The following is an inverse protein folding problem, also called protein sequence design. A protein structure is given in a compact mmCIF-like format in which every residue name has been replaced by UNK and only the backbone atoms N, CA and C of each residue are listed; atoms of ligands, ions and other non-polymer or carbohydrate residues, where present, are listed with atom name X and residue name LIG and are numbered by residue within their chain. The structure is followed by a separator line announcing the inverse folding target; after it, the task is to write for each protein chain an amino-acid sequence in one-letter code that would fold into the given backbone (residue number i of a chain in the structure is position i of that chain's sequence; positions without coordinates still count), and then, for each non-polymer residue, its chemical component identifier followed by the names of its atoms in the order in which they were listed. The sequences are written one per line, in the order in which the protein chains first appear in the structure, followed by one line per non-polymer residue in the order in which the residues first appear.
data_IF_145448664556
#
_entry.id   IF_145448664556
#
_cell.length_a   1.000
_cell.length_b   1.000
_cell.length_c   1.000
_cell.angle_alpha   90.00
_cell.angle_beta   90.00
_cell.angle_gamma   90.00
#
_symmetry.space_group_name_H-M   'P 1'
#
loop_
_entity.id
_entity.type
_entity.pdbx_description
1 polymer ?
#
# COMPACT_ATOMS: atom_id res chain seq x y z
N UNK A 1 -12.91 21.03 -23.15
CA UNK A 1 -12.57 19.64 -23.00
C UNK A 1 -11.21 19.15 -23.11
N UNK A 2 -10.69 19.70 -21.93
CA UNK A 2 -9.57 19.61 -21.83
C UNK A 2 -8.87 18.45 -20.88
N UNK A 3 -7.72 17.79 -21.20
CA UNK A 3 -6.56 16.87 -20.63
C UNK A 3 -6.99 16.81 -19.17
N UNK A 4 -7.89 15.75 -18.70
CA UNK A 4 -7.60 14.88 -17.78
C UNK A 4 -6.09 14.18 -17.44
N UNK A 5 -4.88 14.73 -17.08
CA UNK A 5 -3.77 13.98 -16.26
C UNK A 5 -3.19 14.59 -15.84
N UNK A 6 -3.55 14.52 -14.43
CA UNK A 6 -2.78 15.75 -13.14
C UNK A 6 -2.05 13.58 -12.36
N UNK A 7 -1.25 13.22 -13.01
CA UNK A 7 -0.03 12.69 -11.89
C UNK A 7 -0.43 12.10 -10.87
N UNK A 8 -1.32 11.11 -10.58
CA UNK A 8 -1.24 10.50 -9.48
C UNK A 8 0.22 9.71 -9.43
N UNK A 9 0.67 10.80 -8.71
CA UNK A 9 2.65 10.95 -8.19
C UNK A 9 3.46 9.54 -8.30
N UNK A 10 4.89 9.75 -9.70
CA UNK A 10 5.37 9.02 -10.13
C UNK A 10 6.20 8.20 -9.31
N UNK A 11 6.29 8.44 -8.35
CA UNK A 11 7.33 7.64 -7.36
C UNK A 11 7.81 5.88 -7.57
N UNK A 12 6.70 5.17 -7.88
CA UNK A 12 6.88 3.93 -7.61
C UNK A 12 5.79 3.28 -9.03
N UNK A 13 5.65 3.71 -10.20
CA UNK A 13 4.85 3.10 -11.26
C UNK A 13 5.89 2.49 -12.10
N UNK A 14 5.31 1.24 -12.22
CA UNK A 14 5.76 0.27 -13.19
C UNK A 14 4.67 -0.15 -13.97
N UNK A 15 5.17 0.42 -15.42
CA UNK A 15 3.87 -0.08 -16.76
C UNK A 15 4.75 -1.33 -17.41
N UNK A 16 4.06 -1.94 -18.03
CA UNK A 16 4.51 -3.13 -18.32
C UNK A 16 3.49 -3.18 -19.84
N UNK A 17 3.91 -2.45 -21.06
CA UNK A 17 3.23 -2.80 -22.13
C UNK A 17 3.34 -4.23 -22.94
N UNK A 18 2.55 -5.27 -23.33
CA UNK A 18 2.57 -6.57 -23.63
C UNK A 18 2.96 -5.92 -25.57
N UNK A 19 4.22 -6.22 -26.16
CA UNK A 19 3.55 -6.14 -27.53
C UNK A 19 3.29 -7.18 -28.06
N UNK A 20 2.13 -7.03 -28.11
CA UNK A 20 1.11 -8.38 -29.12
C UNK A 20 1.02 -7.81 -30.45
N UNK A 21 1.60 -8.66 -31.29
CA UNK A 21 1.36 -8.59 -33.11
C UNK A 21 -0.16 -9.12 -33.40
N UNK A 22 -0.92 -8.13 -34.05
CA UNK A 22 -2.08 -8.14 -34.68
C UNK A 22 -3.16 -8.08 -33.65
N UNK A 23 -4.30 -7.13 -34.09
CA UNK A 23 -5.52 -6.89 -34.18
C UNK A 23 -6.40 -6.31 -33.07
N UNK A 24 -6.72 -5.05 -33.24
CA UNK A 24 -7.82 -4.40 -32.60
C UNK A 24 -8.14 -4.70 -31.12
N UNK A 25 -7.93 -4.64 -30.20
CA UNK A 25 -8.42 -4.71 -29.17
C UNK A 25 -7.84 -3.62 -28.07
N UNK A 26 -8.54 -3.07 -27.34
CA UNK A 26 -8.04 -1.90 -26.17
C UNK A 26 -7.09 -2.09 -25.40
N UNK A 27 -6.00 -1.09 -26.03
CA UNK A 27 -4.47 -0.79 -25.16
C UNK A 27 -4.75 -1.07 -23.80
N UNK A 28 -4.93 -2.22 -23.31
CA UNK A 28 -5.23 -2.49 -21.93
C UNK A 28 -3.58 -2.26 -21.07
N UNK A 29 -3.20 -1.18 -20.98
CA UNK A 29 -2.16 -0.71 -20.09
C UNK A 29 -2.75 -1.40 -19.01
N UNK A 30 -1.77 -2.11 -18.04
CA UNK A 30 -1.66 -2.54 -16.98
C UNK A 30 -1.44 -1.46 -16.04
N UNK A 31 -1.53 -0.91 -14.96
CA UNK A 31 -0.53 0.30 -13.56
C UNK A 31 -0.49 -0.33 -12.69
N UNK A 32 1.02 -1.00 -12.71
CA UNK A 32 1.36 -1.73 -11.41
C UNK A 32 2.02 -0.26 -10.33
N UNK A 33 1.87 -0.59 -9.63
CA UNK A 33 2.41 0.25 -8.41
C UNK A 33 3.25 -0.75 -7.18
N UNK A 34 4.71 -0.18 -6.74
CA UNK A 34 5.03 -0.78 -5.89
C UNK A 34 4.61 -0.30 -4.40
N UNK A 35 4.13 -1.45 -3.54
CA UNK A 35 3.56 -0.86 -2.10
C UNK A 35 4.09 -1.53 -0.99
N UNK A 36 3.91 -1.33 -0.04
CA UNK A 36 3.73 -1.92 1.38
C UNK A 36 2.90 -2.10 2.62
N UNK A 37 3.01 -3.16 3.26
CA UNK A 37 1.88 -3.57 3.78
C UNK A 37 2.61 -3.87 5.15
N UNK A 38 2.56 -3.12 6.59
CA UNK A 38 3.40 -3.22 7.94
C UNK A 38 2.05 -4.68 8.82
N UNK A 39 2.34 -5.48 9.18
CA UNK A 39 1.78 -6.37 9.96
C UNK A 39 2.95 -6.87 10.97
N UNK A 40 2.09 -8.64 11.77
CA UNK A 40 2.96 -8.33 12.55
C UNK A 40 3.84 -10.20 12.23
N UNK A 41 4.98 -10.48 12.39
CA UNK A 41 5.09 -11.95 12.33
C UNK A 41 4.18 -13.18 12.78
N UNK A 42 3.72 -12.67 13.22
CA UNK A 42 2.31 -14.17 13.53
C UNK A 42 1.67 -13.92 12.04
N UNK A 43 1.19 -12.68 11.48
CA UNK A 43 0.19 -12.84 10.40
C UNK A 43 1.11 -13.07 9.48
N UNK A 44 2.23 -12.82 8.82
CA UNK A 44 3.13 -13.28 7.61
C UNK A 44 2.69 -14.41 7.64
N UNK A 45 2.88 -15.61 8.18
CA UNK A 45 2.69 -16.56 7.74
C UNK A 45 1.72 -17.08 7.17
N UNK A 46 0.05 -16.50 7.72
CA UNK A 46 -1.06 -16.46 7.08
C UNK A 46 -1.11 -16.13 5.65
N UNK A 47 -0.91 -14.85 5.63
CA UNK A 47 -1.23 -13.94 4.86
C UNK A 47 -0.21 -14.80 3.25
N UNK A 48 1.00 -15.28 3.64
CA UNK A 48 2.01 -15.88 2.40
C UNK A 48 1.16 -16.90 2.01
N UNK A 49 0.15 -18.11 2.71
CA UNK A 49 -0.34 -18.95 2.71
C UNK A 49 -1.47 -18.89 1.86
N UNK A 50 -2.34 -17.89 2.33
CA UNK A 50 -3.87 -18.07 2.29
C UNK A 50 -4.14 -16.26 1.25
N UNK A 51 -3.00 -15.55 1.16
CA UNK A 51 -2.73 -14.82 0.82
C UNK A 51 -3.45 -13.38 1.64
N UNK A 52 -4.08 -12.25 1.13
CA UNK A 52 -3.97 -11.05 1.87
C UNK A 52 -5.92 -11.38 2.14
N UNK A 53 -6.20 -10.95 3.35
CA UNK A 53 -7.95 -10.78 3.47
C UNK A 53 -8.20 -9.26 3.68
N UNK A 54 -9.46 -9.38 3.27
CA UNK A 54 -10.23 -7.90 3.29
C UNK A 54 -10.27 -7.61 4.83
N UNK A 55 -10.08 -6.06 5.47
CA UNK A 55 -10.21 -5.55 6.46
C UNK A 55 -11.70 -5.84 7.03
N UNK A 56 -12.08 -6.00 7.48
CA UNK A 56 -13.76 -5.76 8.06
C UNK A 56 -14.22 -4.78 7.70
N UNK A 57 -13.63 -3.42 7.90
CA UNK A 57 -13.51 -2.13 8.46
C UNK A 57 -12.07 -1.51 8.22
N UNK A 58 -12.56 0.03 7.97
CA UNK A 58 -11.39 0.72 7.21
C UNK A 58 -12.38 2.38 6.82
N UNK A 59 -11.13 3.46 6.99
CA UNK A 59 -11.93 4.55 6.80
C UNK A 59 -12.39 5.00 5.25
N UNK A 60 -11.81 3.65 4.40
CA UNK A 60 -12.24 3.75 2.84
C UNK A 60 -13.00 2.39 2.51
N UNK A 61 -13.67 1.74 3.16
CA UNK A 61 -14.56 0.56 3.52
C UNK A 61 -13.60 -0.62 3.64
N UNK A 62 -14.13 -1.88 2.96
CA UNK A 62 -12.97 -3.07 3.04
C UNK A 62 -12.27 -3.32 1.92
N UNK A 63 -11.29 -3.75 2.47
CA UNK A 63 -10.00 -4.25 1.46
C UNK A 63 -8.74 -4.21 2.19
N UNK A 64 -7.67 -4.37 1.24
CA UNK A 64 -6.36 -4.35 1.87
C UNK A 64 -5.52 -3.31 1.79
N UNK A 65 -5.25 -2.41 2.99
CA UNK A 65 -4.28 -1.07 3.17
C UNK A 65 -3.01 -1.29 2.82
N UNK A 66 -2.30 -0.24 1.93
CA UNK A 66 -1.23 -0.44 1.21
C UNK A 66 -0.94 1.43 1.69
N UNK A 67 0.75 1.21 1.84
CA UNK A 67 1.04 2.48 1.65
C UNK A 67 2.08 2.14 0.47
N UNK A 68 2.55 3.47 -0.51
CA UNK A 68 3.40 4.08 -1.07
C UNK A 68 4.74 3.96 -0.31
N UNK A 69 4.66 4.51 0.90
CA UNK A 69 5.82 5.32 1.70
C UNK A 69 6.11 3.61 2.64
N UNK A 70 7.17 3.39 2.79
CA UNK A 70 7.97 2.17 3.11
C UNK A 70 8.06 2.47 4.87
N UNK A 71 8.46 3.59 4.71
CA UNK A 71 8.51 4.21 6.49
C UNK A 71 7.48 4.45 7.47
N UNK A 72 6.41 4.74 6.28
CA UNK A 72 4.78 5.09 7.09
C UNK A 72 4.23 3.16 7.45
N UNK A 73 4.71 2.57 6.45
CA UNK A 73 4.03 1.11 6.32
C UNK A 73 5.24 0.76 7.72
N UNK A 74 6.73 1.13 7.37
CA UNK A 74 6.88 0.27 8.82
C UNK A 74 6.63 0.48 10.31
N UNK A 75 5.84 1.40 10.47
CA UNK A 75 5.09 1.79 12.01
C UNK A 75 3.78 0.76 12.44
N UNK A 76 3.14 -0.19 11.33
CA UNK A 76 2.17 -0.69 11.61
C UNK A 76 2.77 -1.85 11.79
N UNK A 77 1.65 -2.75 12.69
CA UNK A 77 0.75 -2.08 13.75
C UNK A 77 1.27 -1.34 14.58
N UNK A 78 0.41 -0.18 14.74
CA UNK A 78 1.00 0.75 16.10
C UNK A 78 0.95 -0.16 17.44
N UNK A 79 1.80 0.02 18.59
CA UNK A 79 2.14 -0.35 20.07
C UNK A 79 2.40 -1.89 19.84
N UNK A 80 2.99 -2.26 18.98
CA UNK A 80 3.73 -3.17 18.94
C UNK A 80 5.05 -2.78 18.80
N UNK A 81 6.05 -3.89 19.04
CA UNK A 81 7.62 -3.58 18.98
C UNK A 81 8.15 -4.02 18.01
N UNK A 82 9.37 -2.95 17.56
CA UNK A 82 10.07 -3.41 16.23
C UNK A 82 10.66 -4.49 15.64
N UNK A 83 10.89 -5.25 16.51
CA UNK A 83 10.99 -7.05 16.64
C UNK A 83 9.52 -7.78 15.78
N UNK A 84 8.47 -7.45 16.50
CA UNK A 84 7.19 -8.44 16.30
C UNK A 84 6.68 -7.49 14.81
N UNK A 85 6.82 -6.64 14.11
CA UNK A 85 6.73 -5.47 12.77
C UNK A 85 7.57 -6.88 11.86
N UNK A 86 7.16 -7.46 10.33
CA UNK A 86 7.41 -7.14 9.25
C UNK A 86 6.31 -6.49 8.17
N UNK A 87 7.10 -5.90 7.38
CA UNK A 87 6.53 -5.37 6.09
C UNK A 87 7.16 -6.08 5.02
N UNK A 88 5.86 -6.28 4.64
CA UNK A 88 5.25 -7.33 3.03
C UNK A 88 5.79 -6.33 2.38
N UNK A 89 6.81 -6.46 0.95
CA UNK A 89 6.37 -5.71 0.11
C UNK A 89 5.50 -6.63 -1.03
N UNK A 90 4.95 -5.71 -2.00
CA UNK A 90 3.82 -5.93 -3.02
C UNK A 90 3.82 -5.29 -4.37
N UNK A 91 3.49 -6.11 -5.30
CA UNK A 91 3.00 -5.22 -6.52
C UNK A 91 2.11 -5.48 -6.51
N UNK A 92 0.90 -4.46 -7.00
CA UNK A 92 -0.40 -4.07 -7.10
C UNK A 92 -1.11 -3.72 -8.17
N UNK A 93 -1.49 -4.39 -9.29
CA UNK A 93 -1.97 -3.99 -10.10
C UNK A 93 -3.66 -3.11 -9.70
N UNK A 94 -3.16 -1.70 -10.14
CA UNK A 94 -4.37 -1.03 -9.37
C UNK A 94 -5.72 -0.35 -10.11
N UNK A 95 -5.46 -0.87 -11.29
CA UNK A 95 -7.08 -0.93 -12.51
C UNK A 95 -7.74 0.22 -12.25
N UNK A 96 -8.61 0.59 -11.99
CA UNK A 96 -9.69 1.77 -11.66
C UNK A 96 -8.93 2.70 -10.23
N UNK A 97 -8.47 3.38 -10.12
CA UNK A 97 -8.21 4.22 -9.32
C UNK A 97 -9.46 5.35 -8.99
N UNK A 98 -9.61 5.57 -8.07
CA UNK A 98 -10.21 6.81 -7.15
C UNK A 98 -9.87 7.69 -6.48
N UNK A 99 -9.33 9.09 -6.75
CA UNK A 99 -8.99 9.67 -5.59
C UNK A 99 -10.30 10.20 -4.41
N UNK A 100 -9.77 9.39 -3.53
CA UNK A 100 -11.32 9.81 -2.54
C UNK A 100 -10.85 11.09 -1.25
N UNK A 101 -12.20 12.03 -1.43
CA UNK A 101 -11.63 13.25 -0.92
C UNK A 101 -12.66 13.32 -0.20
N UNK A 102 -13.76 12.57 -0.14
CA UNK A 102 -15.10 12.71 0.47
C UNK A 102 -15.46 11.61 1.26
N UNK A 103 -16.73 11.36 1.95
CA UNK A 103 -17.25 10.23 2.34
C UNK A 103 -18.09 9.88 1.48
N UNK A 104 -18.94 8.43 1.55
CA UNK A 104 -19.87 7.53 0.64
C UNK A 104 -19.37 7.68 -0.68
N UNK A 105 -17.94 7.92 -0.89
CA UNK A 105 -18.10 7.25 -2.52
C UNK A 105 -18.21 6.10 -3.36
N UNK A 106 -18.49 5.82 -4.11
CA UNK A 106 -18.88 4.50 -5.38
C UNK A 106 -17.67 3.81 -4.85
N UNK A 107 -17.97 2.65 -5.10
CA UNK A 107 -16.86 1.50 -5.15
C UNK A 107 -16.11 1.12 -6.73
N UNK A 108 -14.51 1.12 -6.47
CA UNK A 108 -13.49 1.20 -7.29
C UNK A 108 -13.06 -0.30 -6.98
N UNK A 109 -11.56 -0.41 -7.91
CA UNK A 109 -10.69 -1.14 -7.69
C UNK A 109 -9.53 -0.78 -6.57
N UNK A 110 -9.16 0.62 -6.81
CA UNK A 110 -8.19 0.79 -5.62
C UNK A 110 -8.89 2.13 -5.41
N UNK A 111 -9.15 2.00 -3.87
CA UNK A 111 -9.10 3.93 -3.28
C UNK A 111 -7.93 4.70 -2.85
N UNK A 112 -7.67 5.82 -3.49
CA UNK A 112 -6.51 6.49 -3.07
C UNK A 112 -7.14 7.66 -2.07
N UNK A 113 -6.19 8.12 -0.91
CA UNK A 113 -6.39 9.22 -0.56
C UNK A 113 -5.19 10.48 -0.87
N UNK A 114 -5.36 11.03 -1.45
CA UNK A 114 -4.12 12.32 -1.47
C UNK A 114 -3.65 12.62 0.10
N UNK A 115 -2.84 13.27 -0.21
CA UNK A 115 -1.80 13.84 1.27
C UNK A 115 -2.78 14.83 1.25
N UNK A 116 -2.34 15.80 2.63
CA UNK A 116 -3.34 17.01 2.82
C UNK A 116 -4.46 17.17 2.61
N UNK A 117 -5.61 16.21 2.38
CA UNK A 117 -6.78 16.30 2.04
C UNK A 117 -7.43 16.47 3.19
N UNK A 118 -7.67 16.52 4.30
CA UNK A 118 -8.04 16.15 5.45
C UNK A 118 -9.27 14.96 5.47
N UNK A 119 -8.65 13.81 4.98
CA UNK A 119 -9.75 12.42 4.76
C UNK A 119 -8.89 11.88 6.01
N UNK A 120 -7.80 11.47 6.66
CA UNK A 120 -7.29 10.70 7.53
C UNK A 120 -6.28 11.99 8.24
N UNK A 121 -6.55 11.89 9.74
CA UNK A 121 -6.19 11.65 10.56
C UNK A 121 -4.83 12.10 10.67
N UNK A 122 -3.36 11.34 9.65
CA UNK A 122 -2.15 11.40 9.47
C UNK A 122 -1.37 12.06 8.50
N UNK A 123 -2.86 12.85 7.84
CA UNK A 123 -2.85 13.72 6.13
C UNK A 123 -2.01 12.96 5.98
N UNK A 124 -1.38 11.60 5.79
CA UNK A 124 -0.61 11.30 4.32
C UNK A 124 -1.47 9.79 3.77
N UNK A 125 -0.53 9.95 2.40
CA UNK A 125 -1.42 8.98 1.74
C UNK A 125 -1.86 7.22 2.36
N UNK A 126 -3.28 7.32 1.82
CA UNK A 126 -3.42 5.78 1.78
C UNK A 126 -4.00 5.30 0.72
N UNK A 127 -3.82 3.65 0.57
CA UNK A 127 -4.54 3.46 -0.64
C UNK A 127 -5.21 2.34 0.27
N UNK A 128 -6.03 1.97 -0.53
CA UNK A 128 -7.02 0.77 -0.19
C UNK A 128 -8.03 -0.22 -1.63
N UNK A 129 -6.82 -1.59 -1.85
CA UNK A 129 -7.48 -2.14 -3.00
C UNK A 129 -8.21 -3.11 -2.50
N UNK A 130 -9.26 -3.34 -3.17
CA UNK A 130 -10.76 -3.83 -3.36
C UNK A 130 -10.36 -5.41 -3.36
N UNK A 131 -9.93 -5.72 -4.43
CA UNK A 131 -9.73 -7.12 -4.91
C UNK A 131 -8.17 -7.65 -4.53
N UNK A 132 -8.39 -8.77 -3.62
CA UNK A 132 -6.91 -9.04 -3.00
C UNK A 132 -6.33 -9.61 -4.33
N UNK A 133 -6.71 -10.40 -5.27
CA UNK A 133 -6.05 -11.17 -6.25
C UNK A 133 -5.40 -9.84 -6.98
N UNK A 134 -5.13 -8.92 -7.02
CA UNK A 134 -4.32 -7.93 -7.70
C UNK A 134 -3.13 -7.47 -6.99
N UNK A 135 -3.21 -7.66 -5.96
CA UNK A 135 -1.99 -7.82 -5.01
C UNK A 135 -0.56 -8.99 -5.28
N UNK A 136 0.53 -8.82 -5.79
CA UNK A 136 1.31 -10.28 -5.70
C UNK A 136 2.37 -9.73 -4.37
N UNK A 137 2.80 -10.35 -3.72
CA UNK A 137 3.68 -10.85 -2.89
C UNK A 137 4.96 -10.79 -3.51
N UNK A 138 6.35 -9.93 -3.21
CA UNK A 138 7.60 -10.21 -3.93
C UNK A 138 8.29 -10.05 -2.32
N UNK A 139 8.08 -9.61 -1.53
CA UNK A 139 9.41 -9.91 -0.26
C UNK A 139 8.82 -9.36 0.60
N UNK A 140 9.57 -9.82 1.74
CA UNK A 140 9.14 -9.07 3.48
C UNK A 140 10.39 -8.76 3.68
N UNK A 141 10.45 -7.48 4.10
CA UNK A 141 11.49 -6.27 4.94
C UNK A 141 11.13 -6.85 6.78
N UNK A 142 12.00 -7.20 7.17
CA UNK A 142 12.23 -7.44 8.90
C UNK A 142 12.93 -5.77 9.39
N UNK A 143 12.54 -5.20 9.79
CA UNK A 143 13.24 -4.41 10.74
C UNK A 143 14.28 -4.44 11.38
N UNK A 144 15.19 -4.13 11.22
CA UNK A 144 16.17 -4.51 12.52
C UNK A 144 16.06 -3.66 14.08
N UNK A 145 15.82 -3.94 14.81
CA UNK A 145 15.83 -3.33 16.37
C UNK A 145 16.80 -2.26 15.89
N UNK A 146 15.86 -1.28 16.64
CA UNK A 146 17.57 0.11 16.48
C UNK A 146 18.35 -0.08 18.04
N UNK A 147 19.65 -0.48 17.76
CA UNK A 147 20.53 -1.03 19.52
C UNK A 147 20.01 0.10 20.10
N UNK A 148 19.30 -0.04 21.33
CA UNK A 148 19.08 1.03 21.97
C UNK A 148 20.15 1.97 22.55
N UNK A 149 20.24 3.05 22.40
CA UNK A 149 21.34 3.76 23.09
C UNK A 149 21.57 3.81 24.04
N UNK A 150 22.45 2.51 24.51
CA UNK A 150 23.28 2.04 26.07
C UNK A 150 23.54 3.69 26.42
N UNK A 151 22.28 4.82 27.25
CA UNK A 151 23.33 5.74 27.71
C UNK A 151 24.66 5.31 28.35
N UNK A 152 25.87 5.29 27.40
CA UNK A 152 27.03 6.05 28.18
C UNK A 152 27.58 6.82 29.30
N UNK A 153 27.04 6.48 30.78
CA UNK A 153 28.04 7.25 31.59
C UNK A 153 27.39 8.44 32.15
N UNK A 154 26.83 8.12 33.07
CA UNK A 154 26.67 9.22 34.27
C UNK A 154 27.17 8.74 35.40
N UNK A 155 28.89 8.34 36.13
CA UNK A 155 29.13 7.64 37.04
C UNK A 155 29.53 9.16 37.91
N UNK A 156 28.66 9.67 38.98
CA UNK A 156 29.33 10.67 39.54
C UNK A 156 29.50 9.79 41.07
#
# INVERSE_FOLDING_TARGET
MSHFTSLVNLKHRIQTSEAGRGNTESDQSFVYYLMYHGTTRKNVRSILVDGFHQSEDGMLGRGVYLSRDLQKASRYPLGHSEDDRVIIKVKVDVGKVIAITYQGHPLYDTAWVPPNCGMVESNLEENCVWDRKRIKIIGLNFPKPTPALTAFGLRS
#
